data_IF_033204414360
#
_entry.id   IF_033204414360
#
_cell.length_a   1.000
_cell.length_b   1.000
_cell.length_c   1.000
_cell.angle_alpha   90.00
_cell.angle_beta   90.00
_cell.angle_gamma   90.00
#
_symmetry.space_group_name_H-M   'P 1'
#
loop_
_entity.id
_entity.type
_entity.pdbx_description
1 polymer ?
#
# COMPACT_ATOMS: atom_id res chain seq x y z
N UNK A 1 16.15 -3.04 22.80
CA UNK A 1 15.19 -2.82 21.76
C UNK A 1 15.24 -1.36 20.95
N UNK A 2 15.20 -1.08 19.64
CA UNK A 2 15.50 -0.16 19.03
C UNK A 2 14.06 0.51 18.91
N UNK A 3 13.93 2.03 19.03
CA UNK A 3 12.70 2.28 19.35
C UNK A 3 11.73 2.65 17.44
N UNK A 4 10.76 2.10 17.56
CA UNK A 4 10.13 2.28 16.40
C UNK A 4 10.71 3.64 15.40
N UNK A 5 10.74 4.77 15.54
CA UNK A 5 11.74 5.91 14.79
C UNK A 5 12.46 5.74 14.56
N UNK A 6 13.37 4.48 15.34
CA UNK A 6 15.22 3.93 14.93
C UNK A 6 14.94 3.21 13.96
N UNK A 7 13.94 2.05 14.27
CA UNK A 7 13.64 0.82 13.13
C UNK A 7 13.52 2.03 11.76
N UNK A 8 12.27 2.83 11.87
CA UNK A 8 12.23 3.50 10.56
C UNK A 8 12.53 3.83 10.05
N UNK A 9 13.73 5.20 10.10
CA UNK A 9 15.05 5.60 10.28
C UNK A 9 16.26 4.57 9.50
N UNK A 10 16.32 3.66 9.79
CA UNK A 10 17.00 2.61 9.44
C UNK A 10 16.48 2.16 8.45
N UNK A 11 15.36 1.41 8.23
CA UNK A 11 14.83 1.01 6.95
C UNK A 11 14.76 1.76 5.95
N UNK A 12 14.13 3.43 5.87
CA UNK A 12 14.28 3.85 5.16
C UNK A 12 15.78 4.31 4.37
N UNK A 13 16.80 4.40 5.06
CA UNK A 13 18.11 4.44 4.48
C UNK A 13 18.68 3.16 3.77
N UNK A 14 18.22 1.61 4.33
CA UNK A 14 18.83 0.50 3.89
C UNK A 14 17.67 0.50 2.24
N UNK A 15 16.73 1.34 2.27
CA UNK A 15 15.84 1.01 1.36
C UNK A 15 16.16 1.86 0.18
N UNK A 16 16.46 3.20 0.49
CA UNK A 16 17.51 4.11 -0.03
C UNK A 16 18.77 4.03 -0.88
N UNK A 17 19.39 2.53 -0.07
CA UNK A 17 20.29 2.31 -0.95
C UNK A 17 20.48 1.27 -2.30
N UNK A 18 19.27 1.10 -2.07
CA UNK A 18 19.04 -0.10 -3.57
C UNK A 18 18.99 0.88 -4.95
N UNK A 19 19.56 0.20 -5.89
CA UNK A 19 19.56 0.88 -7.55
C UNK A 19 18.18 1.18 -7.43
N UNK A 20 18.07 2.27 -8.69
CA UNK A 20 16.65 1.88 -9.40
C UNK A 20 16.31 1.08 -9.77
N UNK A 21 17.21 0.11 -11.15
CA UNK A 21 17.33 -0.76 -11.63
C UNK A 21 16.58 -2.18 -10.76
N UNK A 22 17.50 -2.17 -9.38
CA UNK A 22 16.79 -3.41 -8.46
C UNK A 22 15.46 -2.80 -8.02
N UNK A 23 15.39 -2.14 -7.55
CA UNK A 23 13.99 -1.54 -7.28
C UNK A 23 12.75 -1.99 -8.36
N UNK A 24 13.55 -1.91 -9.80
CA UNK A 24 12.31 -1.94 -10.53
C UNK A 24 12.12 -3.37 -10.50
N UNK A 25 13.49 -3.72 -10.58
CA UNK A 25 13.06 -5.44 -11.05
C UNK A 25 12.50 -6.13 -9.78
N UNK A 26 12.83 -5.92 -8.35
CA UNK A 26 12.09 -6.36 -7.47
C UNK A 26 10.78 -6.14 -7.74
N UNK A 27 10.23 -4.68 -7.92
CA UNK A 27 8.82 -4.39 -7.98
C UNK A 27 8.38 -5.37 -8.86
N UNK A 28 8.25 -5.52 -10.11
CA UNK A 28 8.06 -6.56 -11.05
C UNK A 28 7.72 -7.77 -10.73
N UNK A 29 8.72 -8.83 -9.85
CA UNK A 29 8.59 -9.61 -9.14
C UNK A 29 6.86 -9.75 -7.90
N UNK A 30 7.17 -9.05 -7.42
CA UNK A 30 6.09 -8.23 -6.79
C UNK A 30 4.45 -8.27 -7.23
N UNK A 31 5.29 -7.47 -8.27
CA UNK A 31 3.76 -7.66 -9.28
C UNK A 31 3.07 -8.72 -9.79
N UNK A 32 4.00 -9.60 -10.06
CA UNK A 32 3.75 -11.12 -10.51
C UNK A 32 3.13 -11.65 -9.29
N UNK A 33 3.31 -11.75 -8.39
CA UNK A 33 2.92 -12.26 -6.96
C UNK A 33 1.71 -11.96 -6.81
N UNK A 34 1.61 -10.72 -6.71
CA UNK A 34 0.36 -10.01 -6.52
C UNK A 34 -0.76 -10.18 -7.67
N UNK A 35 -0.50 -10.03 -8.62
CA UNK A 35 -1.53 -10.25 -9.74
C UNK A 35 -1.99 -12.05 -9.55
N UNK A 36 -0.92 -12.52 -9.26
CA UNK A 36 -1.43 -14.23 -8.93
C UNK A 36 -2.26 -14.48 -7.47
N UNK A 37 -2.60 -13.87 -6.61
CA UNK A 37 -3.36 -13.75 -5.47
C UNK A 37 -4.41 -14.31 -5.71
N UNK A 38 -5.42 -14.45 -5.35
CA UNK A 38 -7.38 -15.22 -5.78
C UNK A 38 -7.73 -13.80 -5.40
N UNK A 39 -7.28 -13.55 -3.90
CA UNK A 39 -7.99 -11.76 -3.87
C UNK A 39 -7.82 -11.24 -4.23
N UNK A 40 -6.77 -10.64 -5.02
CA UNK A 40 -6.97 -10.17 -6.48
C UNK A 40 -7.46 -9.91 -7.44
N UNK A 41 -7.52 -11.34 -8.06
CA UNK A 41 -8.34 -11.93 -9.29
C UNK A 41 -9.70 -11.94 -9.12
N UNK A 42 -10.20 -11.95 -7.54
CA UNK A 42 -11.66 -11.90 -7.51
C UNK A 42 -12.02 -10.05 -7.32
N UNK A 43 -10.67 -9.52 -6.68
CA UNK A 43 -11.59 -8.26 -6.73
C UNK A 43 -12.05 -6.79 -7.66
N UNK A 44 -12.84 -6.62 -7.78
CA UNK A 44 -13.53 -5.77 -8.30
C UNK A 44 -12.44 -3.97 -8.87
N UNK A 45 -13.03 -3.66 -7.26
CA UNK A 45 -12.06 -2.68 -7.31
C UNK A 45 -11.26 -2.71 -6.68
N UNK A 46 -9.77 -2.27 -6.47
CA UNK A 46 -8.79 -2.22 -6.26
C UNK A 46 -7.91 -0.76 -5.61
N UNK A 47 -7.78 -0.67 -4.76
CA UNK A 47 -7.45 0.77 -3.93
C UNK A 47 -5.39 0.48 -3.83
N UNK A 48 -4.90 1.24 -4.74
CA UNK A 48 -3.38 1.72 -4.72
C UNK A 48 -3.01 2.87 -4.18
N UNK A 49 -1.69 2.89 -3.25
CA UNK A 49 -0.76 3.62 -3.32
C UNK A 49 -0.42 4.56 -4.65
N UNK A 50 0.34 5.24 -4.67
CA UNK A 50 0.85 5.61 -5.83
C UNK A 50 2.51 6.25 -5.35
N UNK A 51 3.67 5.35 -5.25
CA UNK A 51 4.90 5.19 -5.48
C UNK A 51 5.75 6.19 -5.20
N UNK A 52 6.53 6.90 -4.37
CA UNK A 52 7.80 7.49 -4.25
C UNK A 52 9.27 7.30 -4.94
N UNK A 53 9.40 7.40 -6.02
CA UNK A 53 10.36 7.61 -7.17
C UNK A 53 11.57 7.37 -5.84
N UNK A 54 11.69 8.65 -5.35
CA UNK A 54 13.11 8.91 -4.46
C UNK A 54 13.16 8.13 -3.32
N UNK A 55 11.81 8.06 -3.07
CA UNK A 55 11.70 6.57 -1.53
C UNK A 55 12.12 5.46 -1.96
N UNK A 56 12.35 5.15 -2.97
CA UNK A 56 12.57 3.57 -3.40
C UNK A 56 11.62 2.65 -3.07
N UNK A 57 10.01 3.21 -3.04
CA UNK A 57 9.00 2.51 -2.57
C UNK A 57 9.06 1.22 -3.90
N UNK A 58 8.38 0.18 -3.45
CA UNK A 58 7.92 -0.74 -4.49
C UNK A 58 6.89 -0.23 -5.46
N UNK A 59 7.28 -0.21 -6.62
CA UNK A 59 6.92 0.87 -8.09
C UNK A 59 5.11 0.43 -7.93
N UNK A 60 4.37 1.29 -8.18
CA UNK A 60 2.53 0.84 -8.23
C UNK A 60 2.27 1.01 -9.19
N UNK A 61 2.95 2.04 -10.16
CA UNK A 61 2.47 3.16 -11.23
C UNK A 61 1.95 1.75 -12.49
N UNK A 62 3.13 0.91 -12.58
CA UNK A 62 2.78 0.20 -13.44
C UNK A 62 1.62 -0.98 -13.55
N UNK A 63 1.86 -1.53 -12.06
CA UNK A 63 0.51 -2.52 -11.54
C UNK A 63 -0.71 -1.95 -11.15
N UNK A 64 -0.86 -0.40 -11.69
CA UNK A 64 -2.33 0.41 -11.41
C UNK A 64 -2.34 0.25 -13.16
N UNK A 65 -1.52 0.71 -14.12
CA UNK A 65 -1.70 0.19 -15.63
C UNK A 65 -2.50 -1.03 -15.69
N UNK A 66 -2.00 -2.13 -15.45
CA UNK A 66 -1.93 -3.54 -15.19
C UNK A 66 -3.23 -3.89 -14.90
N UNK A 67 -3.76 -3.76 -13.65
CA UNK A 67 -5.46 -3.81 -12.99
C UNK A 67 -6.40 -2.54 -13.93
N UNK A 68 -5.83 -1.40 -14.90
CA UNK A 68 -7.05 -1.21 -15.28
C UNK A 68 -6.99 -1.69 -16.89
N UNK A 69 -6.14 -2.21 -17.41
CA UNK A 69 -6.32 -3.21 -18.56
C UNK A 69 -6.77 -4.41 -17.95
N UNK A 70 -6.97 -4.99 -17.31
CA UNK A 70 -7.16 -5.97 -16.97
C UNK A 70 -9.21 -6.24 -16.78
N UNK A 71 -9.36 -4.75 -16.68
CA UNK A 71 -11.36 -4.26 -16.41
C UNK A 71 -11.00 -4.11 -15.37
N UNK A 72 -10.39 -3.71 -14.30
CA UNK A 72 -10.42 -3.95 -13.17
C UNK A 72 -10.44 -2.41 -12.49
N UNK A 73 -11.32 -1.78 -11.94
CA UNK A 73 -11.49 -0.45 -10.78
C UNK A 73 -10.71 -0.24 -10.02
N UNK A 74 -10.28 0.87 -10.68
CA UNK A 74 -8.65 0.98 -9.64
C UNK A 74 -9.15 2.90 -9.25
N UNK A 75 -8.56 2.91 -7.59
CA UNK A 75 -8.65 3.85 -7.21
C UNK A 75 -7.42 3.56 -6.21
N UNK A 76 -7.27 5.48 -5.98
CA UNK A 76 -6.01 6.32 -6.00
C UNK A 76 -6.07 6.98 -4.65
N UNK A 77 -5.25 7.27 -3.76
CA UNK A 77 -5.97 8.16 -2.24
C UNK A 77 -5.22 9.98 -2.58
N UNK A 78 -6.08 10.90 -2.07
CA UNK A 78 -6.05 12.13 -2.28
C UNK A 78 -5.31 12.45 -0.48
N UNK A 79 -5.30 13.39 0.26
CA UNK A 79 -5.65 13.95 0.92
C UNK A 79 -6.66 14.82 1.33
N UNK A 80 -7.07 14.72 2.39
CA UNK A 80 -8.40 15.49 2.64
C UNK A 80 -8.26 16.42 4.00
N UNK A 81 -7.67 17.46 4.63
CA UNK A 81 -7.30 18.17 5.84
C UNK A 81 -6.14 17.00 6.64
N UNK A 82 -7.18 16.54 7.76
CA UNK A 82 -6.18 15.57 8.45
C UNK A 82 -6.53 14.06 7.73
N UNK A 83 -7.11 13.56 6.61
CA UNK A 83 -7.86 12.12 6.33
C UNK A 83 -7.20 12.12 5.01
N UNK A 84 -7.51 10.71 4.44
CA UNK A 84 -7.48 10.46 3.07
C UNK A 84 -8.36 9.88 2.71
N UNK A 85 -8.42 10.00 1.61
CA UNK A 85 -9.52 9.37 0.91
C UNK A 85 -9.28 8.64 -0.53
N UNK A 86 -10.02 8.00 -1.06
CA UNK A 86 -9.50 7.27 -2.66
C UNK A 86 -10.63 7.57 -3.29
N UNK A 87 -9.79 8.25 -4.77
CA UNK A 87 -10.85 8.93 -6.09
C UNK A 87 -10.46 7.42 -7.04
N UNK A 88 -11.67 7.33 -8.17
CA UNK A 88 -11.16 6.44 -9.26
C UNK A 88 -10.38 7.20 -10.25
N UNK A 89 -9.40 6.72 -10.79
CA UNK A 89 -9.04 7.36 -12.15
C UNK A 89 -8.76 5.95 -13.13
N UNK A 90 -8.65 6.65 -14.18
CA UNK A 90 -8.99 5.75 -15.52
C UNK A 90 -7.33 5.27 -16.33
N UNK A 91 -6.58 6.42 -15.75
CA UNK A 91 -5.02 6.66 -16.33
C UNK A 91 -4.11 7.20 -15.41
N UNK A 92 -3.00 7.60 -16.27
CA UNK A 92 -1.76 8.46 -15.29
C UNK A 92 -2.18 10.34 -15.63
N UNK A 93 -3.04 10.33 -16.80
CA UNK A 93 -3.36 11.50 -17.20
C UNK A 93 -4.78 12.57 -16.30
N UNK A 94 -5.13 11.63 -15.43
CA UNK A 94 -5.52 11.49 -13.93
C UNK A 94 -5.04 12.07 -12.79
N UNK A 95 -4.02 11.88 -12.83
CA UNK A 95 -3.05 12.45 -11.70
C UNK A 95 -2.44 13.57 -11.74
N UNK A 96 -1.83 13.95 -10.92
CA UNK A 96 -0.67 15.77 -10.79
C UNK A 96 -0.34 15.93 -9.13
N UNK A 97 0.75 16.34 -9.45
CA UNK A 97 1.37 16.66 -8.47
C UNK A 97 0.29 16.47 -6.86
N UNK A 98 0.58 16.32 -5.69
CA UNK A 98 -0.26 16.19 -4.72
C UNK A 98 0.53 16.29 -3.10
N UNK A 99 -0.09 16.09 -2.35
CA UNK A 99 0.30 16.30 -1.35
C UNK A 99 1.66 15.53 -0.75
N UNK A 100 2.70 16.13 0.09
CA UNK A 100 4.16 14.99 0.26
C UNK A 100 4.85 14.67 -1.13
N UNK A 101 4.24 14.97 -2.00
CA UNK A 101 5.32 14.86 -3.30
C UNK A 101 4.79 13.52 -3.65
N UNK A 102 3.96 13.32 -3.53
CA UNK A 102 3.23 12.16 -4.33
C UNK A 102 1.96 12.57 -4.81
N UNK A 103 1.74 11.81 -6.51
CA UNK A 103 1.00 12.24 -7.12
C UNK A 103 -0.49 11.63 -6.96
N UNK A 104 -1.30 12.54 -6.99
CA UNK A 104 -2.98 12.50 -6.49
C UNK A 104 -3.69 12.99 -7.79
N UNK A 105 -4.89 12.49 -7.65
CA UNK A 105 -5.98 12.73 -8.43
C UNK A 105 -5.96 14.18 -8.54
N UNK A 106 -6.19 14.57 -10.02
CA UNK A 106 -6.66 15.96 -10.03
C UNK A 106 -7.84 16.57 -9.03
N UNK A 107 -7.59 17.39 -8.57
CA UNK A 107 -8.77 18.03 -8.33
C UNK A 107 -10.09 18.30 -8.45
N UNK A 108 -10.28 18.24 -10.20
CA UNK A 108 -11.69 18.33 -10.69
C UNK A 108 -12.39 17.16 -11.01
N UNK A 109 -11.53 16.19 -10.79
CA UNK A 109 -12.20 14.76 -11.62
C UNK A 109 -12.15 14.26 -9.70
N UNK A 110 -12.22 14.40 -8.54
CA UNK A 110 -11.96 13.89 -7.50
C UNK A 110 -12.87 13.46 -6.65
N UNK A 111 -13.36 12.44 -7.05
CA UNK A 111 -14.71 11.80 -6.57
C UNK A 111 -14.49 10.56 -5.46
N UNK A 112 -14.66 10.93 -4.09
CA UNK A 112 -14.55 10.11 -3.22
C UNK A 112 -15.41 8.29 -3.56
N UNK A 113 -14.92 7.47 -3.68
CA UNK A 113 -15.05 6.12 -3.60
C UNK A 113 -15.81 5.95 -2.52
N UNK A 114 -17.49 5.27 -2.23
CA UNK A 114 -17.40 4.54 -1.26
C UNK A 114 -17.29 3.55 -0.10
N UNK A 115 -16.22 3.35 0.86
CA UNK A 115 -15.39 2.45 1.13
C UNK A 115 -15.78 0.64 1.25
N UNK A 116 -17.59 0.63 1.48
CA UNK A 116 -18.01 -0.36 1.03
C UNK A 116 -17.90 -0.84 -0.23
N UNK A 117 -16.99 0.12 -1.76
CA UNK A 117 -17.20 -0.44 -2.81
C UNK A 117 -15.43 -1.35 -2.62
N UNK A 118 -14.50 -0.69 -1.94
CA UNK A 118 -12.96 -1.15 -1.74
C UNK A 118 -13.10 -2.69 -1.89
N UNK A 119 -13.05 -3.49 -2.55
CA UNK A 119 -12.88 -5.08 -1.84
C UNK A 119 -11.56 -5.62 -1.59
N UNK A 120 -10.30 -4.48 -2.32
CA UNK A 120 -8.58 -4.63 -1.45
C UNK A 120 -8.18 -3.38 -2.28
N UNK A 121 -7.02 -3.43 -0.51
CA UNK A 121 -6.48 -2.03 -0.67
C UNK A 121 -5.21 -3.01 -0.72
N UNK A 122 -4.34 -2.11 -1.01
CA UNK A 122 -2.70 -2.07 -1.36
C UNK A 122 -2.28 -0.88 -0.59
N UNK A 123 -1.55 -1.16 0.67
CA UNK A 123 -0.91 -0.74 1.22
C UNK A 123 0.44 -0.35 1.57
N UNK A 124 1.26 1.00 1.38
CA UNK A 124 2.93 1.33 1.71
C UNK A 124 3.08 0.87 3.10
N UNK A 125 4.96 0.41 3.25
CA UNK A 125 5.10 0.52 4.31
C UNK A 125 6.94 1.38 4.51
N UNK A 126 7.19 1.19 5.56
CA UNK A 126 8.67 1.02 5.98
C UNK A 126 9.36 -0.12 6.14
N UNK A 127 8.44 -0.82 7.13
CA UNK A 127 8.60 -1.98 7.49
C UNK A 127 7.61 -2.65 8.30
N UNK A 128 7.71 -4.04 7.94
CA UNK A 128 6.65 -5.35 7.94
C UNK A 128 6.68 -6.32 8.79
N UNK A 129 6.09 -6.85 9.35
CA UNK A 129 6.71 -8.23 10.21
C UNK A 129 5.47 -9.43 9.34
N UNK A 130 5.79 -11.05 9.85
CA UNK A 130 4.99 -11.99 9.03
C UNK A 130 3.54 -11.94 9.81
N UNK A 131 3.65 -11.37 11.35
CA UNK A 131 2.17 -10.74 11.66
C UNK A 131 1.24 -10.05 11.12
N UNK A 132 1.54 -9.34 10.46
CA UNK A 132 1.01 -8.22 9.74
C UNK A 132 1.33 -6.80 10.06
N UNK A 133 2.35 -6.95 11.35
CA UNK A 133 2.62 -5.60 11.84
C UNK A 133 3.38 -4.43 10.62
N UNK A 134 2.82 -2.86 10.97
CA UNK A 134 3.37 -2.36 9.49
C UNK A 134 3.16 -0.78 10.13
N UNK A 135 4.78 -0.34 10.00
CA UNK A 135 5.60 0.78 10.15
C UNK A 135 4.89 1.70 8.90
N UNK A 136 4.56 2.58 8.90
CA UNK A 136 4.43 3.64 8.03
C UNK A 136 5.02 5.03 8.29
N UNK A 137 4.88 5.69 7.24
CA UNK A 137 6.13 7.28 7.79
C UNK A 137 5.17 8.25 9.24
N UNK A 138 4.40 7.75 9.80
CA UNK A 138 4.14 8.07 11.25
C UNK A 138 3.28 9.45 11.14
N UNK A 139 2.16 9.30 9.72
CA UNK A 139 1.11 10.39 9.85
C UNK A 139 -0.07 9.64 10.56
N UNK A 140 -0.40 8.40 10.33
CA UNK A 140 -1.46 7.47 10.26
C UNK A 140 -2.58 7.25 9.70
N UNK A 141 -2.39 7.69 8.76
CA UNK A 141 -4.05 8.15 7.67
C UNK A 141 -4.18 6.85 6.85
N UNK A 142 -2.82 6.20 7.01
CA UNK A 142 -3.26 4.45 6.50
C UNK A 142 -4.48 3.91 7.80
N UNK A 143 -4.02 3.73 8.82
CA UNK A 143 -4.42 3.10 9.65
C UNK A 143 -6.17 4.10 10.48
N UNK A 144 -6.39 4.74 10.05
CA UNK A 144 -7.47 5.39 10.05
C UNK A 144 -8.32 5.37 9.21
N UNK A 145 -7.99 5.09 8.17
CA UNK A 145 -8.42 4.72 6.81
C UNK A 145 -9.21 3.37 6.81
N UNK A 146 -8.23 2.67 6.86
CA UNK A 146 -8.19 1.59 7.30
C UNK A 146 -9.57 1.03 8.25
N UNK A 147 -9.35 1.40 9.52
CA UNK A 147 -10.63 1.22 10.38
C UNK A 147 -11.41 1.66 10.15
N UNK A 148 -11.88 2.73 8.92
CA UNK A 148 -12.98 3.10 8.67
C UNK A 148 -13.71 2.03 7.81
N UNK A 149 -12.92 1.77 6.42
CA UNK A 149 -13.41 0.66 5.61
C UNK A 149 -13.53 -0.69 6.14
N UNK A 150 -12.52 -1.12 6.79
CA UNK A 150 -12.82 -2.49 7.58
C UNK A 150 -14.16 -2.44 8.72
N UNK A 151 -14.94 -1.36 9.09
CA UNK A 151 -15.77 -1.35 9.99
C UNK A 151 -16.88 -1.55 9.37
N UNK A 152 -16.88 -0.85 7.55
CA UNK A 152 -17.67 -0.61 6.59
C UNK A 152 -17.97 -1.88 6.04
N UNK A 153 -16.54 -2.52 5.65
CA UNK A 153 -16.61 -3.56 4.06
C UNK A 153 -15.73 -4.80 5.35
N UNK A 154 -16.09 -5.68 6.52
CA UNK A 154 -15.13 -6.24 7.02
C UNK A 154 -14.36 -7.28 6.50
N UNK A 155 -14.70 -8.01 5.30
CA UNK A 155 -14.10 -8.50 3.87
C UNK A 155 -13.23 -7.98 3.01
N UNK A 156 -13.01 -6.97 3.36
CA UNK A 156 -12.16 -5.91 2.23
C UNK A 156 -10.91 -6.80 2.72
N UNK A 157 -10.05 -6.86 1.73
CA UNK A 157 -8.61 -7.34 1.78
C UNK A 157 -7.56 -6.51 2.18
N UNK A 158 -6.25 -6.10 2.80
CA UNK A 158 -5.53 -5.43 3.10
C UNK A 158 -4.31 -6.31 3.00
N UNK A 159 -2.95 -5.43 1.63
CA UNK A 159 -2.19 -6.28 1.36
C UNK A 159 -1.34 -5.19 1.27
N UNK A 160 0.09 -5.35 1.59
CA UNK A 160 1.59 -5.18 1.73
C UNK A 160 2.18 -5.39 0.85
N UNK A 161 2.55 -4.46 0.45
CA UNK A 161 3.89 -4.57 -0.61
C UNK A 161 4.78 -4.48 0.10
N UNK A 162 5.94 -4.69 -0.12
CA UNK A 162 7.66 -4.89 0.47
C UNK A 162 8.52 -5.31 -0.47
N UNK A 163 9.78 -5.11 -0.57
CA UNK A 163 10.67 -5.64 -0.73
C UNK A 163 11.15 -6.60 1.09
N UNK A 164 11.64 -7.62 0.63
CA UNK A 164 11.97 -8.51 1.45
C UNK A 164 13.14 -8.04 2.59
N UNK A 165 14.03 -7.29 2.36
CA UNK A 165 14.65 -6.58 3.38
C UNK A 165 13.90 -5.55 4.47
N UNK A 166 12.64 -5.39 3.81
CA UNK A 166 11.83 -4.51 4.51
C UNK A 166 11.20 -5.50 6.15
N UNK A 167 11.29 -6.43 5.94
CA UNK A 167 10.62 -7.84 6.93
C UNK A 167 11.58 -7.22 8.09
N UNK A 168 10.82 -7.52 9.04
CA UNK A 168 11.27 -7.74 10.45
C UNK A 168 10.82 -8.59 10.99
N UNK A 169 11.18 -8.89 12.41
CA UNK A 169 10.67 -10.08 13.37
C UNK A 169 9.74 -10.11 14.23
N UNK A 170 9.36 -8.59 14.64
CA UNK A 170 8.11 -8.67 15.07
C UNK A 170 8.42 -7.10 15.61
N UNK A 171 6.98 -6.48 15.42
CA UNK A 171 6.39 -5.32 15.37
C UNK A 171 5.79 -5.39 16.40
N UNK A 172 6.31 -4.05 17.55
CA UNK A 172 5.16 -3.54 18.66
C UNK A 172 3.64 -2.76 18.05
N UNK A 173 2.27 -3.29 18.15
CA UNK A 173 1.47 -3.05 17.26
C UNK A 173 1.02 -2.09 18.46
N UNK A 174 0.36 -0.75 18.46
CA UNK A 174 -0.44 -0.55 19.20
C UNK A 174 -2.00 -0.56 18.58
N UNK A 175 -3.40 -0.44 19.92
CA UNK A 175 -4.58 -0.86 19.77
C UNK A 175 -4.89 -0.43 18.28
N UNK A 176 -4.73 0.85 18.17
CA UNK A 176 -5.27 1.91 16.89
C UNK A 176 -4.22 1.30 15.88
N UNK A 177 -3.37 0.85 15.78
CA UNK A 177 -2.57 -0.25 14.45
C UNK A 177 -3.48 -1.17 13.70
N UNK A 178 -3.76 -1.21 12.41
CA UNK A 178 -4.36 -2.25 11.50
C UNK A 178 -3.81 -2.88 10.72
N UNK A 179 -3.39 -4.36 11.08
CA UNK A 179 -2.43 -5.23 10.30
C UNK A 179 -2.86 -5.91 8.89
N UNK A 180 -1.97 -6.11 8.16
CA UNK A 180 -2.01 -6.06 6.77
C UNK A 180 -2.68 -7.72 6.57
N UNK A 181 -3.14 -8.57 5.88
CA UNK A 181 -3.72 -9.79 5.78
C UNK A 181 -3.02 -10.81 5.17
N UNK A 182 -2.69 -9.84 3.72
CA UNK A 182 -1.26 -10.52 3.17
C UNK A 182 -0.29 -9.59 3.39
N UNK A 183 0.81 -10.14 3.10
CA UNK A 183 2.40 -9.48 2.71
C UNK A 183 3.05 -10.01 1.67
N UNK A 184 3.33 -9.16 0.42
CA UNK A 184 4.13 -9.82 -0.75
C UNK A 184 5.51 -9.17 -0.97
N UNK A 185 6.38 -10.18 -0.88
CA UNK A 185 7.16 -9.38 -1.10
C UNK A 185 8.42 -10.22 -2.03
N UNK A 186 9.42 -9.65 -2.95
CA UNK A 186 9.81 -10.34 -4.44
C UNK A 186 10.34 -11.68 -3.93
N UNK A 187 10.42 -12.07 -3.28
CA UNK A 187 10.77 -13.58 -2.79
C UNK A 187 9.42 -14.56 -2.17
N UNK A 188 8.34 -14.12 -1.41
CA UNK A 188 7.74 -15.04 -0.95
C UNK A 188 5.93 -14.15 -0.93
N UNK A 189 4.96 -14.72 -0.84
CA UNK A 189 3.77 -14.43 -0.47
C UNK A 189 3.54 -14.94 1.33
N UNK A 190 3.19 -13.57 2.33
CA UNK A 190 3.28 -14.09 3.58
C UNK A 190 1.14 -14.42 4.07
N UNK A 191 0.91 -15.18 4.41
CA UNK A 191 -0.59 -14.81 4.93
C UNK A 191 -0.78 -14.79 6.15
N UNK A 192 -0.54 -13.86 6.78
CA UNK A 192 -0.52 -12.95 7.93
C UNK A 192 -1.75 -13.41 8.79
N UNK A 193 -1.28 -14.52 10.18
CA UNK A 193 -2.58 -14.60 11.18
C UNK A 193 -3.01 -13.54 11.79
N UNK A 194 -4.50 -13.49 11.60
CA UNK A 194 -4.99 -12.80 12.30
C UNK A 194 -4.81 -13.22 13.90
N UNK A 195 -4.31 -12.46 14.98
CA UNK A 195 -4.68 -12.65 16.14
C UNK A 195 -5.51 -11.08 16.66
N UNK A 196 -6.88 -11.67 16.47
CA UNK A 196 -7.53 -11.20 16.82
C UNK A 196 -8.00 -11.09 18.03
#
# INVERSE_FOLDING_TARGET
MAGVNELRERKKKERASMSLEEAADKSRRIAEALFSLPEFKQAKTVAFYVNKDEAREVRTQEMILDALRTGKRVVVPFVTGDGMEFSEISGPSDLSPGAFGVPEPRPEIRRPVPLREIDLIIVPGVAFDTGGGRIGYGKGFYDRFLRRLLSERPDARVVGLAFEMQIVDRIERKPSDIPVHILVTEERVVRCCRDF
#
